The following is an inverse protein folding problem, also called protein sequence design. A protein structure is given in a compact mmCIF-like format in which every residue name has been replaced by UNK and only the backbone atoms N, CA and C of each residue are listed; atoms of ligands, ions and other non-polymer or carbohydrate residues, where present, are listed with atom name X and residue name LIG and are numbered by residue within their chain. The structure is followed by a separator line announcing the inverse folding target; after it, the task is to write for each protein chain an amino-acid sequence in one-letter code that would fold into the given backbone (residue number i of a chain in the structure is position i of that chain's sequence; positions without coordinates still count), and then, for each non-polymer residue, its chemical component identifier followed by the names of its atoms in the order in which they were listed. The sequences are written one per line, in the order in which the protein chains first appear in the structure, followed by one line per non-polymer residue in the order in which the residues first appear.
data_IF_811840156341
#
_entry.id   IF_811840156341
#
_cell.length_a   1.000
_cell.length_b   1.000
_cell.length_c   1.000
_cell.angle_alpha   90.00
_cell.angle_beta   90.00
_cell.angle_gamma   90.00
#
_symmetry.space_group_name_H-M   'P 1'
#
loop_
_entity.id
_entity.type
_entity.pdbx_description
1 polymer ?
#
# COMPACT_ATOMS: atom_id res chain seq x y z
N UNK A 1 -5.77 1.28 17.11
CA UNK A 1 -5.87 0.61 15.70
C UNK A 1 -4.17 0.52 15.54
N UNK A 2 -3.90 -0.37 15.00
CA UNK A 2 -2.75 -0.74 14.69
C UNK A 2 -3.26 -1.33 13.19
N UNK A 3 -2.01 -0.15 12.11
CA UNK A 3 -2.22 -0.33 10.89
C UNK A 3 -0.36 -0.88 10.73
N UNK A 4 -0.73 -1.89 9.97
CA UNK A 4 1.11 -2.58 9.71
C UNK A 4 0.07 -4.14 8.33
N UNK A 5 0.82 -3.91 7.21
CA UNK A 5 0.66 -4.89 6.25
C UNK A 5 0.96 -6.01 6.36
N UNK A 6 2.43 -6.34 6.87
CA UNK A 6 3.39 -7.17 7.41
C UNK A 6 2.82 -7.76 9.22
N UNK A 7 1.99 -9.18 9.47
CA UNK A 7 1.38 -9.72 10.34
C UNK A 7 2.40 -9.44 11.62
N UNK A 8 3.53 -10.34 11.40
CA UNK A 8 4.99 -10.18 12.79
C UNK A 8 5.16 -9.06 13.28
N UNK A 9 5.55 -8.01 12.48
CA UNK A 9 5.39 -6.73 13.50
C UNK A 9 4.32 -6.21 14.57
N UNK A 10 3.72 -5.99 13.39
CA UNK A 10 2.30 -5.44 14.17
C UNK A 10 1.30 -6.68 14.84
N UNK A 11 1.62 -7.53 15.11
CA UNK A 11 1.32 -8.81 15.79
C UNK A 11 2.05 -8.96 17.13
N UNK A 12 3.42 -8.60 16.91
CA UNK A 12 4.70 -8.33 18.08
C UNK A 12 4.17 -6.95 19.07
N UNK A 13 4.36 -5.70 18.39
CA UNK A 13 3.30 -4.77 19.17
C UNK A 13 2.05 -4.92 19.41
N UNK A 14 1.16 -5.94 18.55
CA UNK A 14 0.14 -6.25 19.61
C UNK A 14 0.40 -6.67 21.20
N UNK A 15 0.95 -7.92 20.95
CA UNK A 15 1.10 -8.66 21.96
C UNK A 15 1.70 -7.66 23.16
N UNK A 16 2.89 -6.85 22.78
CA UNK A 16 3.48 -5.97 23.75
C UNK A 16 2.27 -5.41 24.69
N UNK A 17 1.68 -4.32 23.47
CA UNK A 17 0.18 -3.86 24.15
C UNK A 17 -1.13 -4.27 24.71
N UNK A 18 -1.19 -5.19 24.47
CA UNK A 18 -2.30 -6.43 25.28
C UNK A 18 -1.41 -6.46 26.60
N UNK A 19 -0.32 -6.98 26.94
CA UNK A 19 0.44 -7.18 28.28
C UNK A 19 0.63 -5.89 29.27
N UNK A 20 0.60 -4.49 28.29
CA UNK A 20 0.48 -3.05 28.77
C UNK A 20 -0.59 -2.42 29.16
N UNK A 21 -1.98 -4.18 28.78
CA UNK A 21 -3.00 -3.21 29.56
C UNK A 21 -4.40 -2.93 28.41
N UNK A 22 -3.89 -3.32 27.29
CA UNK A 22 -4.70 -2.79 26.03
C UNK A 22 -5.49 -4.03 26.02
N UNK A 23 -6.79 -4.37 25.68
CA UNK A 23 -7.59 -5.13 25.21
C UNK A 23 -8.00 -5.57 23.78
N UNK A 24 -7.34 -6.56 23.26
CA UNK A 24 -7.63 -7.43 21.95
C UNK A 24 -8.96 -7.94 22.37
N UNK A 25 -9.73 -7.72 20.73
CA UNK A 25 -11.21 -9.06 20.73
C UNK A 25 -11.08 -9.60 21.49
N UNK A 26 -12.60 -10.19 22.08
CA UNK A 26 -12.84 -11.54 22.39
C UNK A 26 -12.38 -12.82 21.24
N UNK A 27 -11.69 -13.64 21.85
CA UNK A 27 -10.96 -14.93 20.94
C UNK A 27 -9.95 -14.70 20.05
N UNK A 28 -9.25 -13.82 20.22
CA UNK A 28 -7.65 -13.61 20.47
C UNK A 28 -7.20 -14.34 21.31
N UNK A 29 -5.94 -15.47 20.35
CA UNK A 29 -5.49 -16.47 21.37
C UNK A 29 -4.44 -15.39 22.58
N UNK A 30 -4.44 -16.29 23.33
CA UNK A 30 -3.57 -15.66 24.51
C UNK A 30 -2.07 -16.64 24.12
N UNK A 31 -1.82 -17.41 23.45
CA UNK A 31 -0.77 -18.18 22.61
C UNK A 31 0.18 -17.56 21.71
N UNK A 32 -1.02 -17.30 20.75
CA UNK A 32 -0.68 -16.20 19.60
C UNK A 32 -1.49 -14.76 19.32
N UNK A 33 -0.35 -13.97 19.96
CA UNK A 33 -0.65 -12.43 20.79
C UNK A 33 -1.38 -11.37 19.65
N UNK A 34 -2.00 -11.94 18.72
CA UNK A 34 -2.42 -11.23 17.58
C UNK A 34 -3.13 -12.21 16.88
N UNK A 35 -3.98 -13.03 17.42
CA UNK A 35 -4.98 -13.76 16.64
C UNK A 35 -5.97 -12.92 15.95
N UNK A 36 -6.26 -12.28 14.75
CA UNK A 36 -7.21 -11.67 14.32
C UNK A 36 -8.24 -12.25 14.89
N UNK A 37 -9.36 -11.30 15.38
CA UNK A 37 -10.48 -12.04 15.30
C UNK A 37 -11.33 -12.19 14.37
N UNK A 38 -11.64 -14.15 14.07
CA UNK A 38 -12.56 -14.50 12.58
C UNK A 38 -13.76 -14.05 12.50
N UNK A 39 -14.24 -13.30 13.31
CA UNK A 39 -15.53 -11.98 13.28
C UNK A 39 -14.99 -10.88 12.07
N UNK A 40 -14.09 -10.44 12.50
CA UNK A 40 -13.18 -9.46 11.86
C UNK A 40 -12.79 -9.61 10.49
N UNK A 41 -12.33 -10.66 10.31
CA UNK A 41 -11.71 -11.20 8.44
C UNK A 41 -12.87 -11.53 8.12
N UNK A 42 -13.60 -11.94 8.18
CA UNK A 42 -15.17 -12.53 7.76
C UNK A 42 -15.71 -10.81 7.69
N UNK A 43 -15.84 -10.10 8.11
CA UNK A 43 -16.57 -9.05 8.03
C UNK A 43 -15.77 -8.06 6.91
N UNK A 44 -14.22 -8.25 7.54
CA UNK A 44 -14.04 -7.63 5.97
C UNK A 44 -14.32 -8.75 4.25
N UNK A 45 -14.16 -9.63 4.88
CA UNK A 45 -13.82 -11.05 3.45
C UNK A 45 -15.74 -9.98 2.76
N UNK A 46 -16.51 -10.18 3.74
CA UNK A 46 -18.01 -9.90 3.07
C UNK A 46 -17.96 -8.15 3.00
N UNK A 47 -17.54 -7.40 3.60
CA UNK A 47 -17.05 -5.85 2.34
C UNK A 47 -16.73 -5.98 1.12
N UNK A 48 -15.29 -6.75 0.94
CA UNK A 48 -14.77 -6.65 0.13
C UNK A 48 -15.40 -7.58 -1.27
N UNK A 49 -16.14 -8.44 -0.71
CA UNK A 49 -16.60 -9.31 -2.33
C UNK A 49 -18.25 -8.49 -2.26
N UNK A 50 -18.33 -7.68 -0.98
CA UNK A 50 -19.99 -6.66 -1.63
C UNK A 50 -19.26 -5.59 -2.88
N UNK A 51 -18.13 -4.99 -2.58
CA UNK A 51 -17.07 -3.98 -3.44
C UNK A 51 -16.90 -4.87 -4.52
N UNK A 52 -16.37 -6.14 -4.49
CA UNK A 52 -16.24 -7.00 -6.10
C UNK A 52 -14.92 -6.56 -5.95
N UNK A 53 -14.15 -6.70 -5.16
CA UNK A 53 -12.66 -6.30 -4.86
C UNK A 53 -12.20 -7.63 -3.99
N UNK A 54 -10.91 -7.69 -4.46
CA UNK A 54 -10.04 -8.49 -3.71
C UNK A 54 -8.79 -7.70 -2.93
N UNK A 55 -8.38 -7.99 -1.51
CA UNK A 55 -7.33 -7.58 -0.74
C UNK A 55 -6.08 -7.06 -1.44
N UNK A 56 -5.79 -8.19 -2.65
CA UNK A 56 -4.34 -7.60 -3.41
C UNK A 56 -4.65 -6.79 -4.48
N UNK A 57 -6.29 -6.53 -5.16
CA UNK A 57 -6.29 -5.70 -6.12
C UNK A 57 -5.58 -4.00 -5.71
N UNK A 58 -4.70 -3.42 -6.54
CA UNK A 58 -4.10 -1.63 -6.48
C UNK A 58 -5.04 -1.01 -6.32
N UNK A 59 -6.32 -1.20 -7.05
CA UNK A 59 -7.40 -0.02 -7.00
C UNK A 59 -7.72 0.90 -5.93
N UNK A 60 -8.12 1.67 -5.63
CA UNK A 60 -8.47 2.39 -4.93
C UNK A 60 -10.17 1.52 -4.26
N UNK A 61 -10.44 2.04 -2.80
CA UNK A 61 -12.05 1.95 -3.02
C UNK A 61 -12.55 2.70 -3.33
N UNK A 62 -14.27 2.41 -3.75
CA UNK A 62 -14.63 3.49 -4.68
C UNK A 62 -15.54 4.16 -3.95
N UNK A 63 -14.85 5.82 -4.27
CA UNK A 63 -14.90 6.96 -3.31
C UNK A 63 -16.68 6.77 -2.77
N UNK A 64 -17.75 6.42 -3.67
CA UNK A 64 -18.83 6.70 -3.40
C UNK A 64 -19.67 5.73 -2.58
N UNK A 65 -18.76 4.61 -1.99
CA UNK A 65 -19.46 3.42 -1.07
C UNK A 65 -19.78 3.78 0.25
N UNK A 66 -18.75 4.82 0.50
CA UNK A 66 -18.94 5.78 2.01
C UNK A 66 -20.77 6.32 1.84
N UNK A 67 -21.38 6.65 0.92
CA UNK A 67 -22.47 7.54 0.68
C UNK A 67 -23.58 6.13 0.56
N UNK A 68 -23.05 5.01 -0.08
CA UNK A 68 -24.28 4.09 -0.42
C UNK A 68 -25.06 3.70 1.31
N UNK A 69 -26.26 3.06 1.01
CA UNK A 69 -27.03 2.28 2.33
C UNK A 69 -26.34 1.22 2.60
N UNK A 70 -25.40 0.12 1.90
CA UNK A 70 -24.93 -0.64 2.14
C UNK A 70 -24.00 -0.26 3.14
N UNK A 71 -23.21 0.39 3.23
CA UNK A 71 -22.07 0.83 3.89
C UNK A 71 -22.65 1.49 5.61
N UNK A 72 -23.79 1.91 5.84
CA UNK A 72 -25.13 2.14 6.87
C UNK A 72 -24.99 0.96 7.56
N UNK A 73 -25.25 -0.25 6.99
CA UNK A 73 -25.66 -1.66 7.00
C UNK A 73 -24.06 -2.31 7.85
N UNK A 74 -23.22 -2.24 7.20
CA UNK A 74 -21.88 -2.84 7.70
C UNK A 74 -21.42 -1.66 8.48
N UNK A 75 -21.66 -0.61 8.73
CA UNK A 75 -21.71 0.19 9.93
C UNK A 75 -21.75 -0.30 11.24
N UNK A 76 -23.55 -1.21 11.07
CA UNK A 76 -23.96 -1.21 12.14
C UNK A 76 -23.80 -2.28 12.55
N UNK A 77 -23.21 -3.03 11.80
CA UNK A 77 -22.54 -4.56 12.02
C UNK A 77 -21.38 -4.40 12.83
N UNK A 78 -20.67 -3.61 11.82
CA UNK A 78 -19.17 -3.41 13.00
C UNK A 78 -19.37 -2.58 14.13
N UNK A 79 -20.21 -1.87 14.36
CA UNK A 79 -20.58 -1.31 15.92
C UNK A 79 -21.37 -2.46 16.92
N UNK A 80 -22.01 -3.40 16.16
CA UNK A 80 -22.76 -4.66 16.88
C UNK A 80 -21.35 -5.63 17.70
N UNK A 81 -20.68 -5.72 16.22
CA UNK A 81 -19.28 -6.65 16.57
C UNK A 81 -18.42 -5.90 17.50
N UNK A 82 -17.50 -4.36 17.19
CA UNK A 82 -17.29 -4.43 18.36
C UNK A 82 -17.80 -4.05 19.87
N UNK A 83 -18.69 -4.16 20.07
CA UNK A 83 -19.62 -3.70 21.29
C UNK A 83 -19.23 -5.20 21.97
N UNK A 84 -19.82 -6.76 21.38
CA UNK A 84 -19.60 -7.68 21.55
C UNK A 84 -18.03 -8.12 21.91
N UNK A 85 -17.35 -7.11 21.07
CA UNK A 85 -15.66 -8.29 21.22
C UNK A 85 -14.90 -7.26 21.96
N UNK A 86 -14.90 -6.33 22.82
CA UNK A 86 -14.53 -5.42 23.61
C UNK A 86 -15.14 -5.38 25.29
N UNK A 87 -17.12 -5.54 24.93
CA UNK A 87 -17.18 -5.27 26.42
C UNK A 87 -17.04 -3.93 26.88
N UNK A 88 -17.15 -3.10 26.49
CA UNK A 88 -16.27 -2.06 26.95
C UNK A 88 -15.65 -1.63 27.99
N UNK A 89 -14.07 -2.36 27.07
CA UNK A 89 -13.01 -2.21 27.12
C UNK A 89 -12.44 -0.69 27.22
N UNK A 90 -11.22 -0.20 28.25
CA UNK A 90 -11.11 0.78 28.28
C UNK A 90 -9.87 1.45 27.34
N UNK A 91 -9.06 0.37 26.60
CA UNK A 91 -8.49 0.75 25.94
C UNK A 91 -8.65 -0.54 24.62
N UNK A 92 -9.80 -0.25 23.90
CA UNK A 92 -9.85 -1.53 22.84
C UNK A 92 -8.08 -1.52 22.12
N UNK A 93 -8.06 -2.50 21.85
CA UNK A 93 -6.32 -2.58 20.36
C UNK A 93 -7.08 -3.68 19.02
N UNK A 94 -7.17 -2.62 18.39
CA UNK A 94 -7.82 -3.36 16.90
C UNK A 94 -6.65 -3.28 15.89
N UNK A 95 -6.58 -4.75 15.58
CA UNK A 95 -5.52 -5.06 14.54
C UNK A 95 -6.02 -6.43 13.73
N UNK A 96 -6.00 -5.77 12.35
CA UNK A 96 -5.68 -6.89 11.03
C UNK A 96 -5.08 -5.99 9.66
N UNK A 97 -4.18 -6.62 9.29
CA UNK A 97 -3.62 -6.34 8.00
C UNK A 97 -4.59 -5.45 6.99
N UNK A 98 -5.68 -5.96 6.35
CA UNK A 98 -6.34 -4.66 6.06
C UNK A 98 -6.94 -3.90 6.50
N UNK A 99 -6.86 -3.66 7.68
CA UNK A 99 -7.64 -2.65 8.57
C UNK A 99 -6.93 -1.09 8.04
N UNK A 100 -5.57 -1.22 6.94
CA UNK A 100 -5.22 -0.25 6.58
C UNK A 100 -5.57 0.24 4.92
N UNK A 101 -6.48 -0.52 4.78
CA UNK A 101 -7.26 -0.60 3.59
C UNK A 101 -8.65 0.24 3.77
N UNK A 102 -9.13 0.15 5.04
CA UNK A 102 -10.69 0.23 5.23
C UNK A 102 -10.25 1.10 7.51
N UNK A 103 -9.44 2.08 7.22
CA UNK A 103 -9.14 2.98 8.21
C UNK A 103 -10.55 3.74 8.21
N UNK A 104 -11.24 4.44 7.00
CA UNK A 104 -12.02 5.35 7.00
C UNK A 104 -13.73 4.73 8.08
N UNK A 105 -13.70 2.97 7.69
CA UNK A 105 -14.98 2.53 7.62
C UNK A 105 -14.58 2.27 9.49
N UNK A 106 -13.68 1.95 9.79
CA UNK A 106 -12.89 1.68 11.29
C UNK A 106 -13.15 2.93 12.08
N UNK A 107 -12.69 3.56 11.61
CA UNK A 107 -12.67 4.80 12.41
C UNK A 107 -14.19 5.72 12.63
N UNK A 108 -14.87 5.28 11.61
CA UNK A 108 -16.98 5.73 12.37
C UNK A 108 -17.31 4.46 12.91
N UNK A 109 -17.18 3.05 13.00
CA UNK A 109 -17.69 2.44 13.78
C UNK A 109 -16.83 2.52 15.19
N UNK A 110 -15.63 2.61 15.50
CA UNK A 110 -15.03 2.84 16.73
C UNK A 110 -15.59 4.07 17.17
N UNK A 111 -15.73 5.47 16.52
CA UNK A 111 -16.38 6.42 16.95
C UNK A 111 -17.70 6.15 17.23
N UNK A 112 -18.56 5.21 16.46
CA UNK A 112 -19.99 5.11 17.36
C UNK A 112 -20.39 4.23 18.42
N UNK A 113 -18.67 3.64 18.56
CA UNK A 113 -18.88 3.01 20.00
C UNK A 113 -18.63 3.78 21.38
N UNK A 114 -18.20 5.00 21.00
CA UNK A 114 -17.80 6.13 21.73
C UNK A 114 -16.32 6.35 22.08
N UNK A 115 -15.26 5.56 20.97
CA UNK A 115 -13.88 5.22 21.15
C UNK A 115 -13.26 6.67 20.58
N UNK A 116 -12.41 7.28 21.40
CA UNK A 116 -11.39 8.29 20.88
C UNK A 116 -10.30 7.16 20.39
N UNK A 117 -9.59 8.08 18.88
CA UNK A 117 -8.62 6.99 18.34
C UNK A 117 -6.94 7.41 17.90
N UNK A 118 -6.24 6.77 18.87
CA UNK A 118 -5.15 6.53 17.68
C UNK A 118 -4.41 5.41 17.03
N UNK A 119 -4.10 6.17 15.99
CA UNK A 119 -3.16 5.23 15.15
C UNK A 119 -1.87 5.02 15.05
N UNK A 120 -1.19 3.53 15.11
CA UNK A 120 -0.17 3.05 15.01
C UNK A 120 -0.02 2.43 14.16
N UNK A 121 1.19 3.07 13.18
CA UNK A 121 1.68 2.68 12.02
C UNK A 121 2.95 2.05 12.07
N UNK A 122 2.68 0.69 11.77
CA UNK A 122 4.22 -0.18 12.09
C UNK A 122 4.15 -0.58 10.12
N UNK A 123 4.14 -0.16 9.21
CA UNK A 123 4.55 -0.52 7.87
C UNK A 123 5.41 -1.88 7.90
N UNK A 124 6.62 -2.11 8.16
CA UNK A 124 7.51 -2.43 7.87
C UNK A 124 8.24 -2.06 6.57
N UNK A 125 9.49 -2.92 6.21
CA UNK A 125 9.81 -2.98 4.96
C UNK A 125 9.25 -3.24 4.19
N UNK A 126 9.30 -2.20 2.76
CA UNK A 126 9.40 -3.08 0.96
C UNK A 126 10.13 -4.14 1.01
N UNK A 127 11.05 -4.32 1.48
CA UNK A 127 12.06 -4.88 1.37
C UNK A 127 12.07 -6.82 1.60
N UNK A 128 11.38 -6.85 3.04
CA UNK A 128 11.38 -7.75 3.09
C UNK A 128 9.76 -8.54 3.42
N UNK A 129 9.14 -8.14 2.74
CA UNK A 129 7.74 -8.45 2.70
C UNK A 129 7.94 -9.96 1.64
N UNK A 130 7.78 -10.93 2.84
CA UNK A 130 7.48 -12.36 2.71
C UNK A 130 6.07 -12.09 1.31
N UNK A 131 6.58 -13.48 0.73
CA UNK A 131 5.51 -13.44 -0.55
C UNK A 131 4.25 -14.40 0.18
N UNK A 132 3.04 -13.87 0.11
CA UNK A 132 2.03 -14.27 0.61
C UNK A 132 2.11 -15.67 0.14
N UNK A 133 1.54 -16.62 0.80
CA UNK A 133 1.63 -17.88 0.09
C UNK A 133 0.55 -18.09 -0.96
N UNK A 134 -0.22 -16.71 -1.37
CA UNK A 134 -1.35 -16.81 -2.51
C UNK A 134 -0.72 -15.79 -3.34
N UNK A 135 0.41 -14.80 -3.40
CA UNK A 135 0.38 -13.47 -4.28
C UNK A 135 2.60 -13.91 -4.86
N UNK A 136 2.71 -13.50 -5.85
CA UNK A 136 3.76 -13.50 -5.99
C UNK A 136 4.80 -11.95 -4.92
N UNK A 137 6.06 -12.30 -4.81
CA UNK A 137 6.58 -11.42 -4.23
C UNK A 137 6.68 -9.92 -4.35
N UNK A 138 6.39 -9.82 -5.83
CA UNK A 138 5.94 -8.37 -6.46
C UNK A 138 4.69 -7.82 -6.40
N UNK A 139 3.83 -8.65 -5.98
CA UNK A 139 2.13 -8.07 -5.97
C UNK A 139 2.36 -7.97 -3.88
N UNK A 140 3.01 -8.82 -3.55
CA UNK A 140 3.49 -8.12 -2.12
C UNK A 140 3.43 -7.51 -1.82
N UNK A 141 4.43 -6.43 -2.31
CA UNK A 141 5.24 -5.18 -2.28
C UNK A 141 3.98 -4.39 -3.44
N UNK A 142 3.41 -4.16 -4.06
CA UNK A 142 2.62 -3.20 -4.54
C UNK A 142 1.69 -3.25 -3.73
N UNK A 143 0.66 -4.36 -3.11
CA UNK A 143 -0.48 -4.50 -2.14
C UNK A 143 0.07 -3.63 -0.90
N UNK A 144 1.76 -3.98 -0.58
CA UNK A 144 1.97 -2.99 0.41
C UNK A 144 2.16 -1.78 0.27
N UNK A 145 2.44 -1.66 -1.11
CA UNK A 145 2.57 0.02 -1.43
C UNK A 145 1.15 0.58 -0.63
N UNK A 146 0.63 0.40 -1.57
CA UNK A 146 -1.31 0.86 -1.46
C UNK A 146 -1.86 0.22 -0.33
N UNK A 147 -1.56 -0.20 0.73
CA UNK A 147 -1.50 -0.47 2.31
C UNK A 147 -0.92 0.90 2.84
N UNK A 148 0.43 0.79 2.59
CA UNK A 148 1.11 2.13 3.77
C UNK A 148 0.46 3.49 3.37
N UNK A 149 0.05 3.83 2.18
CA UNK A 149 -0.53 4.89 1.37
C UNK A 149 -1.58 5.35 1.63
N UNK A 150 -2.32 4.11 1.62
CA UNK A 150 -3.98 4.39 2.17
C UNK A 150 -4.36 4.71 3.55
N UNK A 151 -3.29 4.12 4.19
CA UNK A 151 -3.52 4.66 5.72
C UNK A 151 -2.93 5.47 6.43
N UNK A 152 -1.71 5.88 5.93
CA UNK A 152 -1.08 7.12 5.68
C UNK A 152 -2.04 8.24 5.56
N UNK A 153 -2.63 8.43 4.12
CA UNK A 153 -3.48 9.46 4.12
C UNK A 153 -4.04 9.58 4.66
N UNK A 154 -5.16 8.39 4.76
CA UNK A 154 -6.56 8.60 5.93
C UNK A 154 -6.65 8.69 7.30
N UNK A 155 -5.52 8.91 7.69
CA UNK A 155 -5.08 9.19 9.30
C UNK A 155 -4.23 10.62 9.48
N UNK A 156 -3.86 11.24 8.49
CA UNK A 156 -3.58 12.86 8.44
C UNK A 156 -4.87 13.44 9.67
N UNK A 157 -3.77 14.61 10.08
CA UNK A 157 -4.65 15.02 11.64
C UNK A 157 -5.10 14.59 12.36
N UNK A 158 -4.88 12.84 12.32
CA UNK A 158 -5.49 12.36 13.66
C UNK A 158 -4.34 12.01 14.47
N UNK A 159 -4.55 11.80 15.88
CA UNK A 159 -3.41 11.60 16.78
C UNK A 159 -2.97 10.03 16.45
N UNK A 160 -1.47 9.75 15.50
CA UNK A 160 -0.86 9.05 14.96
C UNK A 160 0.67 9.05 15.39
N UNK A 161 1.05 7.82 15.51
CA UNK A 161 2.69 7.21 15.62
C UNK A 161 3.18 6.14 14.59
N UNK A 162 4.35 6.28 14.60
CA UNK A 162 5.50 5.65 13.61
C UNK A 162 5.53 4.59 14.17
N UNK A 163 6.31 3.16 14.53
CA UNK A 163 6.97 2.53 15.30
C UNK A 163 7.55 1.98 14.31
N UNK A 164 8.88 1.45 14.57
CA UNK A 164 10.25 0.76 14.49
C UNK A 164 10.02 -0.71 15.18
N UNK A 165 9.88 -1.32 13.97
CA UNK A 165 9.96 -3.47 14.03
C UNK A 165 10.90 -3.87 14.72
N UNK A 166 12.19 -2.84 14.16
CA UNK A 166 13.42 -3.33 14.73
C UNK A 166 13.97 -2.75 15.90
N UNK A 167 12.93 -1.58 16.62
CA UNK A 167 13.50 -0.95 17.52
C UNK A 167 12.39 -1.95 18.65
N UNK A 168 11.36 -2.31 18.25
CA UNK A 168 10.66 -3.14 19.49
C UNK A 168 11.20 -4.53 19.47
N UNK A 169 12.06 -5.21 18.28
CA UNK A 169 13.22 -6.46 19.03
C UNK A 169 14.09 -5.91 20.04
N UNK A 170 15.10 -4.57 19.08
CA UNK A 170 16.21 -4.44 19.89
C UNK A 170 15.69 -3.83 21.76
N UNK A 171 14.81 -2.69 21.65
CA UNK A 171 14.85 -2.08 22.97
C UNK A 171 13.32 -1.75 23.15
N UNK A 172 12.27 -2.56 23.10
CA UNK A 172 10.87 -1.95 23.34
C UNK A 172 10.25 -1.08 24.41
N UNK A 173 11.48 -0.74 25.49
CA UNK A 173 11.18 0.02 26.65
C UNK A 173 11.37 1.45 25.59
N UNK A 174 12.15 1.87 25.21
CA UNK A 174 12.16 3.12 24.83
C UNK A 174 11.59 3.32 23.71
N UNK A 175 11.39 2.78 22.97
CA UNK A 175 10.26 2.78 21.83
C UNK A 175 9.14 2.62 22.17
N UNK A 176 9.03 1.93 23.17
CA UNK A 176 7.33 2.58 24.05
C UNK A 176 7.29 4.13 24.87
N UNK A 177 8.84 4.38 25.13
CA UNK A 177 8.71 5.21 25.95
C UNK A 177 8.54 6.98 24.87
N UNK A 178 9.43 6.42 23.41
CA UNK A 178 8.62 7.66 22.47
C UNK A 178 7.55 7.45 21.23
N UNK A 179 6.63 6.37 21.69
CA UNK A 179 5.35 6.28 21.87
C UNK A 179 4.44 7.04 22.57
N UNK A 180 4.82 6.38 24.18
CA UNK A 180 3.58 7.40 24.98
C UNK A 180 4.16 8.94 24.31
N UNK A 181 5.19 9.08 24.83
CA UNK A 181 5.32 10.82 24.31
C UNK A 181 4.07 11.28 23.24
N UNK A 182 4.62 10.61 22.02
CA UNK A 182 4.23 11.25 20.84
C UNK A 182 2.36 11.07 21.19
N UNK A 183 2.15 10.16 21.61
CA UNK A 183 0.41 9.60 21.59
C UNK A 183 0.21 10.60 22.92
N UNK A 184 0.86 11.11 23.66
CA UNK A 184 0.50 11.98 24.71
C UNK A 184 0.07 10.98 26.19
N UNK A 185 0.15 10.12 26.09
CA UNK A 185 -1.14 8.96 27.07
C UNK A 185 -0.20 7.91 27.43
N UNK A 186 0.16 7.49 28.68
CA UNK A 186 0.47 6.28 28.97
C UNK A 186 -0.49 5.05 28.97
N UNK A 187 0.57 3.66 28.95
CA UNK A 187 -0.39 2.01 28.92
C UNK A 187 -0.68 2.19 30.09
N UNK A 188 -2.09 1.53 30.06
CA UNK A 188 -2.52 0.98 31.49
C UNK A 188 -2.26 0.07 32.66
N UNK A 189 -1.24 -0.34 31.87
CA UNK A 189 -0.60 -1.67 32.95
C UNK A 189 1.31 -1.66 32.86
N UNK A 190 1.97 -0.28 32.45
CA UNK A 190 2.82 -0.09 32.31
C UNK A 190 3.62 -0.30 33.90
N UNK A 191 3.72 -1.45 34.03
CA UNK A 191 4.49 -1.65 35.89
C UNK A 191 6.04 -2.73 35.77
N UNK A 192 6.67 -3.13 36.27
CA UNK A 192 7.81 -3.93 35.98
C UNK A 192 7.37 -5.47 35.74
N UNK A 193 6.23 -5.84 36.40
CA UNK A 193 5.77 -6.92 36.11
C UNK A 193 5.21 -7.10 34.96
N UNK A 194 4.59 -6.20 34.08
CA UNK A 194 4.20 -6.46 33.05
C UNK A 194 5.53 -6.39 31.79
N UNK A 195 6.13 -5.89 32.44
CA UNK A 195 7.96 -5.45 31.80
C UNK A 195 8.56 -6.84 31.43
N UNK A 196 8.52 -7.63 32.52
CA UNK A 196 9.04 -9.17 32.73
C UNK A 196 8.08 -9.96 31.83
N UNK A 197 7.11 -9.81 31.56
CA UNK A 197 6.24 -10.25 30.65
C UNK A 197 6.35 -10.40 29.59
N UNK A 198 6.60 -9.40 28.89
CA UNK A 198 6.96 -8.80 27.36
C UNK A 198 8.18 -9.03 27.51
N UNK A 199 9.78 -9.00 28.53
CA UNK A 199 10.78 -9.70 28.37
C UNK A 199 11.07 -11.15 27.83
N UNK A 200 9.96 -11.94 28.71
CA UNK A 200 9.52 -13.27 28.51
C UNK A 200 9.17 -13.74 26.94
N UNK A 201 7.96 -12.72 26.90
CA UNK A 201 7.33 -13.10 25.38
C UNK A 201 8.22 -12.77 24.08
N UNK A 202 9.55 -11.75 24.22
CA UNK A 202 10.22 -11.36 23.04
C UNK A 202 11.28 -12.84 22.74
N UNK A 203 11.77 -13.23 24.10
CA UNK A 203 12.84 -14.09 24.34
C UNK A 203 12.17 -15.80 23.64
N UNK A 204 11.42 -15.73 24.25
CA UNK A 204 10.44 -16.82 24.02
C UNK A 204 9.46 -16.76 21.99
N UNK A 205 9.36 -15.43 21.07
CA UNK A 205 9.02 -15.22 19.92
C UNK A 205 9.73 -16.23 18.90
N UNK A 206 9.20 -17.46 18.57
CA UNK A 206 9.93 -18.06 17.07
C UNK A 206 10.52 -16.93 16.37
N UNK A 207 11.62 -17.42 15.55
CA UNK A 207 12.92 -17.38 14.72
C UNK A 207 11.90 -16.91 13.58
N UNK A 208 10.91 -17.27 12.94
CA UNK A 208 9.97 -17.11 11.71
C UNK A 208 9.26 -16.06 11.71
N UNK A 209 9.02 -15.24 12.98
CA UNK A 209 8.36 -14.13 13.09
C UNK A 209 9.49 -12.62 12.22
N UNK A 210 10.94 -13.24 12.47
CA UNK A 210 11.73 -12.31 11.96
C UNK A 210 12.54 -12.29 11.12
N UNK A 211 12.29 -13.60 10.09
CA UNK A 211 13.25 -13.78 8.93
C UNK A 211 12.89 -13.04 7.92
N UNK A 212 13.80 -12.19 7.30
CA UNK A 212 13.80 -11.52 6.27
C UNK A 212 13.85 -12.67 5.09
N UNK A 213 12.77 -12.66 4.30
CA UNK A 213 13.30 -13.56 2.88
C UNK A 213 14.30 -12.99 1.95
N UNK A 214 15.00 -13.73 1.33
CA UNK A 214 15.93 -13.03 0.00
C UNK A 214 15.18 -12.61 -1.15
N UNK A 215 15.73 -11.31 -0.96
CA UNK A 215 15.07 -10.38 -2.04
C UNK A 215 14.96 -11.04 -3.25
N UNK A 216 14.25 -11.39 -4.71
CA UNK A 216 14.29 -11.57 -5.47
C UNK A 216 14.85 -10.38 -6.85
N UNK A 217 15.54 -10.77 -7.93
CA UNK A 217 15.90 -10.07 -8.76
C UNK A 217 14.79 -9.00 -9.22
N UNK A 218 13.68 -9.68 -9.64
CA UNK A 218 12.62 -8.64 -10.24
C UNK A 218 11.51 -7.55 -8.96
N UNK A 219 12.08 -8.19 -7.72
CA UNK A 219 11.75 -7.06 -6.62
C UNK A 219 12.61 -6.08 -6.45
N UNK A 220 13.96 -6.54 -6.63
CA UNK A 220 15.09 -5.23 -6.68
C UNK A 220 14.67 -4.49 -7.80
N UNK A 221 14.44 -5.11 -9.13
CA UNK A 221 14.06 -3.91 -10.19
C UNK A 221 12.67 -3.05 -9.64
N UNK A 222 11.39 -3.61 -8.98
CA UNK A 222 10.63 -2.84 -9.09
C UNK A 222 10.38 -1.73 -7.72
N UNK A 223 11.87 -2.39 -6.86
CA UNK A 223 11.43 -1.07 -5.28
C UNK A 223 13.12 -0.64 -6.38
N UNK A 224 13.51 -0.65 -7.32
CA UNK A 224 14.54 0.22 -7.69
C UNK A 224 13.94 1.31 -8.61
N UNK A 225 12.58 0.85 -9.38
CA UNK A 225 11.60 1.64 -10.15
C UNK A 225 10.97 2.92 -9.20
N UNK A 226 11.47 3.28 -8.47
CA UNK A 226 11.63 4.30 -7.39
C UNK A 226 9.92 4.50 -6.57
N UNK A 227 9.22 4.03 -6.32
CA UNK A 227 7.91 3.92 -5.93
C UNK A 227 8.10 3.59 -4.88
N UNK A 228 8.59 1.95 -4.31
CA UNK A 228 8.72 1.30 -2.97
C UNK A 228 10.30 2.32 -2.69
N UNK A 229 10.85 2.17 -2.97
CA UNK A 229 11.92 2.61 -2.17
C UNK A 229 11.51 4.04 -1.48
N UNK A 230 11.10 5.11 -2.38
CA UNK A 230 10.89 6.25 -1.41
C UNK A 230 9.73 6.59 -0.61
N UNK A 231 8.87 5.37 -0.98
CA UNK A 231 8.02 5.29 0.21
C UNK A 231 8.75 4.75 1.31
N UNK A 232 9.39 3.42 1.33
CA UNK A 232 9.85 2.98 2.27
C UNK A 232 10.95 3.92 3.68
N UNK A 233 11.63 4.61 2.15
CA UNK A 233 12.70 5.58 2.81
C UNK A 233 12.00 6.77 3.48
N UNK A 234 11.09 7.23 3.32
CA UNK A 234 10.10 8.23 3.86
C UNK A 234 9.31 7.67 5.35
N UNK A 235 9.03 6.33 5.38
CA UNK A 235 8.07 6.03 6.26
C UNK A 235 9.15 5.42 7.30
N UNK A 236 10.45 4.81 7.29
CA UNK A 236 11.33 4.60 8.10
C UNK A 236 12.14 5.63 8.61
N UNK A 237 12.20 6.47 7.84
CA UNK A 237 12.91 8.30 8.36
C UNK A 237 11.50 8.43 9.80
N UNK A 238 10.45 8.30 9.03
CA UNK A 238 9.41 8.88 9.89
C UNK A 238 9.10 8.09 11.47
N UNK A 239 9.84 6.72 11.31
CA UNK A 239 10.00 5.71 12.51
C UNK A 239 11.11 5.98 13.26
N UNK A 240 12.10 6.95 13.24
CA UNK A 240 13.28 7.81 13.27
C UNK A 240 12.99 8.62 14.38
N UNK A 241 12.74 9.83 13.42
CA UNK A 241 12.52 10.92 13.33
C UNK A 241 11.18 11.84 14.05
N UNK A 242 10.39 11.35 13.82
CA UNK A 242 8.89 11.12 13.74
C UNK A 242 8.56 12.00 12.22
N UNK A 243 7.24 12.04 12.34
CA UNK A 243 6.69 12.40 10.91
C UNK A 243 7.30 13.92 10.61
N UNK A 244 6.88 14.58 9.56
CA UNK A 244 7.15 15.82 8.54
C UNK A 244 6.58 15.73 7.60
N UNK A 245 5.80 16.89 8.08
CA UNK A 245 4.54 17.40 7.36
C UNK A 245 5.07 17.56 5.95
N UNK A 246 6.13 18.08 5.53
CA UNK A 246 6.52 17.99 4.21
C UNK A 246 6.55 17.19 2.84
N UNK A 247 7.22 16.00 3.92
CA UNK A 247 6.85 14.64 2.82
C UNK A 247 5.47 14.41 2.27
N UNK A 248 3.96 14.97 3.30
CA UNK A 248 2.87 14.28 2.72
C UNK A 248 2.57 14.73 1.06
N UNK A 249 3.74 15.71 0.51
CA UNK A 249 3.30 15.95 -0.74
C UNK A 249 3.98 15.07 -1.65
N UNK A 250 5.40 14.79 -1.06
CA UNK A 250 5.94 13.04 -1.87
C UNK A 250 5.20 12.09 -1.53
N UNK A 251 4.67 11.62 -0.74
CA UNK A 251 3.62 10.86 -0.76
C UNK A 251 2.33 10.75 -1.63
N UNK A 252 1.96 12.34 -1.77
CA UNK A 252 0.74 12.06 -2.41
C UNK A 252 1.31 12.23 -4.24
N UNK A 253 1.80 12.43 -4.85
CA UNK A 253 2.36 12.33 -5.62
C UNK A 253 2.85 11.05 -5.83
N UNK A 254 3.18 9.89 -4.91
CA UNK A 254 3.44 8.67 -5.14
C UNK A 254 2.48 8.07 -5.38
N UNK A 255 1.43 8.71 -4.49
CA UNK A 255 0.19 7.73 -4.56
C UNK A 255 -0.45 8.13 -5.71
N UNK A 256 -0.57 9.48 -6.86
CA UNK A 256 -1.23 9.52 -7.64
C UNK A 256 -0.45 8.88 -9.19
N UNK A 257 1.00 8.66 -9.02
CA UNK A 257 1.70 8.08 -9.58
C UNK A 257 1.29 6.43 -9.74
N UNK A 258 1.62 5.95 -8.32
CA UNK A 258 0.87 4.26 -8.13
C UNK A 258 -0.92 3.86 -8.74
N UNK A 259 -1.33 5.07 -8.68
CA UNK A 259 -3.16 4.78 -9.20
C UNK A 259 -3.11 5.01 -10.61
N UNK A 260 -2.12 5.98 -11.26
CA UNK A 260 -2.31 5.86 -12.72
C UNK A 260 -1.70 4.32 -13.41
N UNK A 261 -0.92 3.76 -12.36
CA UNK A 261 -0.13 2.28 -13.14
C UNK A 261 -1.18 1.14 -12.57
N UNK A 262 -1.77 1.26 -11.68
CA UNK A 262 -2.32 0.39 -11.00
C UNK A 262 -3.37 -0.37 -11.81
N UNK A 263 -4.32 0.10 -12.34
CA UNK A 263 -5.03 -0.60 -13.48
C UNK A 263 -4.42 -1.35 -14.82
N UNK A 264 -3.27 -1.23 -15.22
CA UNK A 264 -2.53 -2.07 -16.06
C UNK A 264 -1.83 -2.86 -15.17
N UNK A 265 -1.41 -2.84 -13.76
CA UNK A 265 -0.54 -4.20 -13.02
C UNK A 265 -1.48 -4.74 -12.30
N UNK A 266 -3.55 -4.49 -12.19
CA UNK A 266 -4.02 -5.11 -11.76
C UNK A 266 -4.11 -6.40 -12.53
N UNK A 267 -4.38 -5.73 -13.72
CA UNK A 267 -4.16 -7.44 -15.06
C UNK A 267 -3.18 -8.31 -15.18
N UNK A 268 -2.32 -7.96 -14.40
CA UNK A 268 -1.23 -8.61 -14.34
C UNK A 268 -1.04 -9.09 -13.08
N UNK A 269 -1.31 -9.09 -11.40
CA UNK A 269 -1.84 -9.44 -10.84
C UNK A 269 -2.96 -11.09 -10.66
N UNK A 270 -3.96 -10.02 -11.27
CA UNK A 270 -4.97 -11.43 -11.38
C UNK A 270 -4.57 -12.22 -13.27
N UNK A 271 -3.63 -11.76 -13.58
CA UNK A 271 -3.06 -13.16 -14.78
C UNK A 271 -2.10 -13.90 -13.84
N UNK A 272 -1.35 -13.35 -12.67
CA UNK A 272 -0.58 -14.13 -12.06
C UNK A 272 -1.38 -14.89 -10.91
N UNK A 273 -2.78 -14.54 -10.21
CA UNK A 273 -3.73 -15.40 -9.24
C UNK A 273 -3.90 -16.71 -10.49
N UNK A 274 -4.41 -16.55 -11.70
CA UNK A 274 -4.91 -17.63 -11.91
C UNK A 274 -3.96 -18.59 -12.92
N UNK A 275 -2.62 -18.59 -12.19
CA UNK A 275 -1.67 -19.60 -12.46
C UNK A 275 -1.43 -20.75 -12.02
N UNK A 276 -1.99 -21.67 -12.49
CA UNK A 276 -1.66 -23.36 -11.78
C UNK A 276 -0.66 -23.33 -10.85
N UNK A 277 0.71 -23.38 -10.91
CA UNK A 277 1.88 -23.23 -10.20
C UNK A 277 1.71 -22.89 -9.06
N UNK A 278 1.04 -21.24 -8.80
CA UNK A 278 0.97 -20.60 -7.43
C UNK A 278 -0.60 -21.32 -6.79
N UNK A 279 -1.41 -21.73 -7.73
CA UNK A 279 -2.70 -22.59 -6.92
C UNK A 279 -2.42 -23.85 -6.23
N UNK A 280 -1.28 -24.35 -6.64
CA UNK A 280 -0.81 -25.50 -5.89
C UNK A 280 -0.38 -25.13 -4.57
N UNK A 281 0.20 -23.79 -4.02
CA UNK A 281 0.89 -23.71 -2.80
C UNK A 281 -0.12 -23.23 -2.20
N UNK A 282 -1.46 -23.25 -1.85
CA UNK A 282 -2.58 -23.78 -1.50
C UNK A 282 -2.77 -24.57 -0.27
N UNK A 283 -1.94 -26.18 -0.39
CA UNK A 283 -2.16 -27.34 0.29
C UNK A 283 -1.05 -27.36 1.19
N UNK A 284 0.34 -26.08 1.29
CA UNK A 284 1.58 -26.27 1.77
C UNK A 284 2.02 -25.19 2.82
N UNK A 285 0.83 -23.89 3.21
CA UNK A 285 0.84 -23.67 4.05
C UNK A 285 -0.32 -23.06 4.91
N UNK A 286 -0.58 -24.29 5.82
CA UNK A 286 -1.43 -24.31 7.42
C UNK A 286 -0.83 -23.08 8.33
N UNK A 287 -1.63 -22.55 8.14
CA UNK A 287 -1.91 -21.58 9.36
C UNK A 287 -3.01 -22.81 10.47
N UNK A 288 -1.61 -23.05 11.47
CA UNK A 288 -2.18 -24.03 12.48
C UNK A 288 -3.39 -25.19 11.74
N UNK A 289 -3.88 -26.36 10.61
CA UNK A 289 -4.69 -27.10 11.34
C UNK A 289 -3.83 -28.59 12.27
N UNK A 290 -5.02 -28.26 13.40
CA UNK A 290 -5.04 -29.98 14.06
C UNK A 290 -6.61 -30.29 13.60
N UNK A 291 -6.92 -31.12 12.54
CA UNK A 291 -7.87 -32.17 12.45
C UNK A 291 -7.10 -33.25 11.74
N UNK A 292 -7.32 -34.57 12.42
CA UNK A 292 -6.68 -35.98 12.25
C UNK A 292 -7.76 -36.31 10.74
N UNK A 293 -6.78 -36.68 9.30
CA UNK A 293 -7.60 -37.84 8.77
C UNK A 293 -6.02 -38.93 8.55
N UNK A 294 -6.59 -40.09 8.57
CA UNK A 294 -5.10 -40.95 8.25
C UNK A 294 -5.25 -41.87 6.38
N UNK A 295 -4.03 -41.40 6.29
CA UNK A 295 -3.82 -42.24 4.71
C UNK A 295 -2.46 -42.49 4.67
N UNK A 296 -1.59 -43.37 4.27
CA UNK A 296 -0.47 -43.85 4.19
C UNK A 296 0.09 -44.02 3.34
N UNK A 297 1.61 -42.85 3.25
CA UNK A 297 2.39 -42.73 2.58
C UNK A 297 3.61 -44.07 1.73
N UNK A 298 3.34 -43.39 0.30
CA UNK A 298 4.55 -44.40 -0.17
C UNK A 298 4.43 -44.58 -2.04
N UNK A 299 4.20 -43.78 -2.07
CA UNK A 299 4.62 -43.19 -4.11
C UNK A 299 5.24 -42.13 -4.24
N UNK A 300 5.84 -40.91 -3.61
CA UNK A 300 6.06 -39.79 -3.46
C UNK A 300 7.61 -39.35 -4.16
N UNK A 301 8.68 -40.41 -3.86
CA UNK A 301 9.79 -39.80 -4.46
C UNK A 301 10.12 -39.73 -5.64
N UNK A 302 9.86 -40.64 -6.59
CA UNK A 302 9.87 -40.25 -7.74
C UNK A 302 9.50 -39.10 -8.38
N UNK A 303 8.34 -38.73 -7.95
CA UNK A 303 7.58 -37.51 -8.75
C UNK A 303 7.85 -36.14 -8.75
N UNK A 304 9.00 -36.09 -7.17
CA UNK A 304 9.35 -34.76 -6.98
C UNK A 304 10.53 -34.02 -7.80
N UNK A 305 11.46 -34.91 -8.38
CA UNK A 305 12.82 -34.70 -9.26
C UNK A 305 12.30 -34.04 -10.96
N UNK A 306 11.32 -34.91 -11.20
CA UNK A 306 10.71 -34.27 -12.35
C UNK A 306 9.89 -33.20 -12.22
N UNK A 307 9.17 -33.07 -11.39
CA UNK A 307 8.15 -31.71 -11.26
C UNK A 307 9.48 -30.26 -10.51
N UNK A 308 10.41 -30.74 -9.89
CA UNK A 308 11.17 -29.29 -9.46
C UNK A 308 11.90 -28.67 -10.76
N UNK A 309 11.97 -29.87 -12.27
CA UNK A 309 13.15 -29.44 -13.24
C UNK A 309 11.83 -28.58 -13.67
N UNK A 310 10.62 -28.94 -13.94
CA UNK A 310 9.64 -28.65 -14.68
C UNK A 310 9.15 -26.59 -13.86
N UNK A 311 9.12 -26.95 -12.42
CA UNK A 311 8.88 -25.60 -11.74
C UNK A 311 10.28 -24.73 -11.91
N UNK A 312 11.55 -25.27 -12.13
CA UNK A 312 12.63 -24.55 -12.30
C UNK A 312 12.29 -23.66 -14.11
N UNK A 313 12.31 -24.76 -14.81
CA UNK A 313 11.64 -24.01 -16.03
C UNK A 313 10.51 -22.78 -16.56
N UNK A 314 9.71 -23.16 -15.75
CA UNK A 314 8.52 -22.13 -15.15
C UNK A 314 8.46 -20.71 -14.70
N UNK A 315 9.55 -21.06 -13.45
CA UNK A 315 10.29 -19.92 -13.34
C UNK A 315 10.86 -18.97 -14.00
N UNK A 316 12.09 -20.02 -14.85
CA UNK A 316 12.85 -18.76 -15.77
C UNK A 316 11.86 -18.46 -16.95
N UNK A 317 10.67 -18.58 -17.37
CA UNK A 317 10.41 -18.19 -18.33
C UNK A 317 9.49 -17.03 -17.86
N UNK A 318 8.60 -17.41 -16.65
CA UNK A 318 7.70 -16.24 -16.19
C UNK A 318 8.95 -14.76 -15.82
N UNK A 319 10.11 -14.98 -15.11
CA UNK A 319 10.89 -14.09 -15.19
C UNK A 319 11.53 -13.62 -16.40
N UNK A 320 11.52 -14.16 -17.66
CA UNK A 320 11.62 -13.51 -18.65
C UNK A 320 10.67 -12.74 -19.29
N UNK A 321 9.13 -13.07 -18.84
CA UNK A 321 8.33 -12.31 -19.33
C UNK A 321 7.84 -11.40 -17.99
N UNK A 322 8.02 -10.88 -17.16
CA UNK A 322 8.17 -9.96 -16.33
C UNK A 322 9.48 -9.18 -16.62
N UNK A 323 11.14 -9.56 -17.46
CA UNK A 323 11.63 -8.46 -17.41
C UNK A 323 11.09 -7.93 -19.20
N UNK A 324 10.76 -8.48 -19.63
CA UNK A 324 9.89 -8.28 -21.29
C UNK A 324 8.72 -7.14 -20.70
N UNK A 325 8.38 -7.51 -19.62
CA UNK A 325 6.52 -6.53 -19.14
C UNK A 325 7.62 -5.20 -18.80
N UNK A 326 8.42 -5.28 -18.06
CA UNK A 326 9.26 -4.25 -17.50
C UNK A 326 10.13 -3.09 -18.59
N UNK A 327 10.61 -3.69 -19.20
CA UNK A 327 11.10 -3.15 -20.74
C UNK A 327 10.05 -2.54 -21.70
N UNK A 328 8.87 -3.26 -21.63
CA UNK A 328 7.68 -3.07 -22.85
C UNK A 328 7.02 -1.38 -21.85
N UNK A 329 6.96 -1.52 -20.32
CA UNK A 329 6.36 -0.58 -19.40
C UNK A 329 7.52 0.64 -19.92
N UNK A 330 8.74 0.76 -19.37
CA UNK A 330 9.61 1.74 -19.34
C UNK A 330 9.46 2.48 -20.82
N UNK A 331 9.53 1.72 -21.70
CA UNK A 331 9.37 1.97 -23.70
C UNK A 331 7.98 2.72 -23.60
N UNK A 332 7.15 2.26 -22.74
CA UNK A 332 5.60 3.26 -22.75
C UNK A 332 5.93 4.93 -22.15
N UNK A 333 6.51 4.42 -21.02
CA UNK A 333 7.00 5.55 -20.18
C UNK A 333 7.57 6.81 -21.10
N UNK A 334 8.48 6.32 -21.50
CA UNK A 334 9.74 6.98 -22.55
C UNK A 334 8.55 7.42 -23.58
N UNK A 335 7.85 6.81 -24.11
CA UNK A 335 7.03 7.11 -25.45
C UNK A 335 6.17 8.01 -24.38
N UNK A 336 5.34 8.24 -23.30
CA UNK A 336 4.42 9.26 -23.11
C UNK A 336 5.12 10.61 -22.54
N UNK A 337 6.03 10.17 -21.93
CA UNK A 337 6.91 11.27 -21.38
C UNK A 337 7.86 11.97 -22.77
N UNK A 338 7.83 12.05 -23.78
CA UNK A 338 7.98 12.10 -25.15
C UNK A 338 7.30 12.86 -25.99
N UNK A 339 5.55 12.65 -25.44
CA UNK A 339 4.33 12.90 -26.32
C UNK A 339 3.66 14.14 -25.28
N UNK A 340 4.00 14.13 -23.75
CA UNK A 340 3.72 15.01 -23.34
C UNK A 340 4.75 16.63 -23.99
N UNK A 341 6.02 16.23 -23.63
CA UNK A 341 6.85 16.95 -24.23
C UNK A 341 6.83 17.52 -25.85
N UNK A 342 6.56 16.74 -26.72
CA UNK A 342 6.31 17.40 -27.99
C UNK A 342 4.80 18.25 -28.09
N UNK A 343 3.76 17.56 -27.23
CA UNK A 343 2.21 18.75 -27.10
C UNK A 343 2.70 20.03 -26.28
N UNK A 344 3.78 20.37 -25.27
CA UNK A 344 4.33 21.20 -24.81
C UNK A 344 4.93 21.83 -26.13
N UNK A 345 5.90 21.83 -26.73
CA UNK A 345 6.40 22.25 -27.87
C UNK A 345 5.87 22.36 -28.99
N UNK A 346 4.73 21.48 -29.40
CA UNK A 346 3.58 22.29 -29.85
C UNK A 346 2.54 23.59 -29.70
N UNK A 347 2.17 23.25 -28.13
CA UNK A 347 1.38 24.60 -28.08
C UNK A 347 2.59 26.00 -27.63
N UNK A 348 4.34 26.16 -27.31
CA UNK A 348 5.02 27.14 -27.14
C UNK A 348 4.87 27.61 -28.87
N UNK A 349 5.27 26.51 -29.77
CA UNK A 349 5.01 27.31 -31.28
C UNK A 349 3.43 27.84 -31.35
N UNK A 350 2.76 27.47 -30.70
CA UNK A 350 1.24 27.93 -31.55
C UNK A 350 1.46 29.20 -30.67
N UNK A 351 1.47 29.52 -29.35
CA UNK A 351 1.35 30.82 -28.92
C UNK A 351 2.43 32.14 -29.65
N UNK A 352 4.03 31.60 -30.09
CA UNK A 352 4.99 32.28 -31.11
C UNK A 352 4.24 32.63 -32.47
N UNK A 353 3.69 31.54 -32.67
CA UNK A 353 2.50 32.04 -34.27
C UNK A 353 1.82 33.02 -33.70
N UNK A 354 0.44 32.72 -33.05
CA UNK A 354 -0.35 34.12 -32.77
C UNK A 354 0.28 35.37 -32.32
N UNK A 355 1.09 35.17 -31.65
CA UNK A 355 2.12 36.39 -30.85
C UNK A 355 2.75 37.10 -32.56
N UNK A 356 3.34 36.18 -33.55
CA UNK A 356 3.77 37.16 -34.60
C UNK A 356 2.72 37.23 -36.06
N UNK A 357 1.83 36.35 -35.69
CA UNK A 357 0.32 36.91 -36.17
C UNK A 357 -0.32 38.46 -35.66
N UNK A 358 -0.42 38.47 -34.67
CA UNK A 358 -0.78 39.61 -33.94
C UNK A 358 0.41 41.05 -33.54
N UNK A 359 1.21 41.01 -34.46
CA UNK A 359 2.10 41.79 -34.38
C UNK A 359 1.82 42.15 -35.96
N UNK A 360 1.96 41.12 -36.57
CA UNK A 360 1.69 41.84 -38.16
C UNK A 360 0.52 42.51 -38.50
N UNK A 361 -0.71 42.15 -37.47
CA UNK A 361 -2.15 42.52 -37.23
C UNK A 361 -1.76 44.03 -37.03
N UNK A 362 -1.28 44.44 -35.97
CA UNK A 362 -1.02 45.45 -35.34
C UNK A 362 -0.23 46.35 -36.57
N UNK A 363 1.04 45.43 -37.44
CA UNK A 363 1.74 46.45 -37.99
C UNK A 363 1.05 47.24 -39.11
N UNK A 364 -0.23 45.91 -39.83
CA UNK A 364 -1.21 46.39 -40.78
C UNK A 364 -2.21 47.53 -40.78
N UNK A 365 -2.55 47.25 -38.99
CA UNK A 365 -3.57 48.28 -38.81
C UNK A 365 -3.39 49.63 -38.13
N UNK A 366 -1.64 49.59 -38.06
CA UNK A 366 -1.43 50.88 -37.50
C UNK A 366 -1.39 52.29 -38.83
N UNK A 367 -1.63 53.29 -38.11
CA UNK A 367 -2.34 54.21 -39.01
C UNK A 367 -0.79 55.38 -39.62
N UNK A 368 0.38 55.15 -39.01
CA UNK A 368 1.56 55.52 -39.74
C UNK A 368 1.83 55.06 -40.90
N UNK A 369 1.20 55.60 -41.80
CA UNK A 369 1.36 55.42 -43.12
C UNK A 369 2.69 56.12 -44.19
N UNK A 370 3.52 56.41 -43.08
CA UNK A 370 4.76 56.62 -43.92
C UNK A 370 6.00 55.55 -43.34
N UNK A 371 5.62 54.70 -42.33
CA UNK A 371 6.19 53.46 -42.10
C UNK A 371 6.00 52.01 -42.58
N UNK A 372 4.82 51.92 -42.93
CA UNK A 372 3.80 51.11 -43.55
C UNK A 372 3.88 50.82 -45.09
N UNK A 373 4.21 51.72 -45.48
CA UNK A 373 3.47 51.55 -47.20
C UNK A 373 4.40 50.80 -47.68
N UNK A 374 5.69 50.87 -47.56
CA UNK A 374 6.96 50.00 -48.34
C UNK A 374 6.43 48.09 -48.48
N UNK A 375 5.57 48.27 -46.81
CA UNK A 375 5.22 46.49 -46.29
C UNK A 375 4.29 46.34 -47.40
N UNK A 376 3.05 47.35 -47.28
CA UNK A 376 1.84 47.09 -48.09
C UNK A 376 2.12 46.54 -49.25
N UNK A 377 2.79 47.22 -50.29
CA UNK A 377 3.19 47.09 -51.82
C UNK A 377 3.44 45.73 -52.09
N UNK A 378 4.67 45.35 -51.03
CA UNK A 378 5.30 43.89 -51.36
C UNK A 378 4.24 42.80 -50.92
N UNK A 379 3.42 42.87 -49.75
CA UNK A 379 2.58 42.04 -49.41
C UNK A 379 1.00 42.13 -50.98
N UNK A 380 0.68 43.19 -50.91
CA UNK A 380 -0.10 42.90 -52.26
C UNK A 380 0.64 42.64 -54.17
N UNK A 381 1.79 42.45 -53.84
CA UNK A 381 2.55 41.69 -55.04
C UNK A 381 2.37 40.59 -55.14
N UNK A 382 2.37 39.95 -53.47
CA UNK A 382 2.41 38.36 -52.97
C UNK A 382 1.34 37.66 -53.49
N UNK A 383 0.40 38.58 -53.12
CA UNK A 383 -1.07 37.88 -52.81
C UNK A 383 -1.53 38.05 -54.24
N UNK A 384 -0.96 39.16 -55.23
CA UNK A 384 -1.53 39.14 -56.77
C UNK A 384 -0.82 38.16 -57.57
N UNK A 385 0.04 37.90 -57.47
CA UNK A 385 1.15 36.35 -58.16
C UNK A 385 0.14 34.92 -58.13
N UNK A 386 -1.09 34.74 -57.23
CA UNK A 386 -1.55 33.53 -57.26
C UNK A 386 -2.74 33.45 -58.52
N UNK A 387 -2.46 34.30 -59.42
CA UNK A 387 -4.22 34.13 -60.53
C UNK A 387 -3.19 34.07 -61.93
N UNK A 388 -2.52 32.89 -61.75
CA UNK A 388 -2.52 32.73 -63.45
C UNK A 388 -1.70 31.03 -63.12
#
# INVERSE_FOLDING_TARGET
MVLGSRPAGAEQLCGILQRLGCNLPAGASATEPAAVAPEIVALHDQIFACLDRDRSDLAPLPVSWQDSPVYDGFLSEAEALLRQQFHGARMPLLWEPRLALLVPFWSAALRRCGYDLAYLHIPGSARDIKADATLPPEASQLAWLRAALTSERATRGQLRAHVCSERLQSDWRAELTALEKTLGFSFPRNTAKAGRQVDAALENAPETLFQTIPYSAAGAALHEAGWLQQADAILRRWQETGEETADHAALDQLDAEFQRAAALLDVFIEAARHNPSFARRKTGVALSEPWQDNAPASEAEEGEVDDSARIRTLEFRLEQRFEELASLSSLLFEAETQQNALAQQLAEARQREQQAQGVIDAVLSSTAWKLTSPLRRTIDFLRGGRTS
#
